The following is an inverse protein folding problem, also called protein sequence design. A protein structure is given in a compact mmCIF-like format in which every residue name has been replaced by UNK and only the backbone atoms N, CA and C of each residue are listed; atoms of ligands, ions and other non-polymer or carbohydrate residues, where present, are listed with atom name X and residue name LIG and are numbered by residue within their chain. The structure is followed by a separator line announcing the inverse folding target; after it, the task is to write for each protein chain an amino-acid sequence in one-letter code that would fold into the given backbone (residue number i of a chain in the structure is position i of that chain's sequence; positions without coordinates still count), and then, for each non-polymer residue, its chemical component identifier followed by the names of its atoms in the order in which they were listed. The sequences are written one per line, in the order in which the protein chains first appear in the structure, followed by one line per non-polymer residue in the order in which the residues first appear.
data_IF_394369000878
#
_entry.id   IF_394369000878
#
_cell.length_a   1.000
_cell.length_b   1.000
_cell.length_c   1.000
_cell.angle_alpha   90.00
_cell.angle_beta   90.00
_cell.angle_gamma   90.00
#
_symmetry.space_group_name_H-M   'P 1'
#
loop_
_entity.id
_entity.type
_entity.pdbx_description
1 polymer ?
#
# COMPACT_ATOMS: atom_id res chain seq x y z
N UNK A 1 5.64 2.95 12.56
CA UNK A 1 6.25 3.93 12.84
C UNK A 1 5.53 5.15 11.85
N UNK A 2 4.79 6.41 12.44
CA UNK A 2 4.09 6.52 11.54
C UNK A 2 4.92 7.74 10.66
N UNK A 3 5.08 7.99 9.22
CA UNK A 3 6.09 8.39 8.80
C UNK A 3 5.71 9.96 8.70
N UNK A 4 6.54 11.19 8.54
CA UNK A 4 6.05 12.31 8.90
C UNK A 4 4.66 12.93 8.04
N UNK A 5 4.66 12.02 6.54
CA UNK A 5 3.83 12.67 5.52
C UNK A 5 3.04 12.02 5.63
N UNK A 6 2.56 11.20 6.59
CA UNK A 6 0.89 10.04 7.21
C UNK A 6 0.40 11.79 7.88
N UNK A 7 0.73 12.03 9.04
CA UNK A 7 0.00 13.15 9.43
C UNK A 7 0.02 14.65 9.28
N UNK A 8 0.96 14.88 8.12
CA UNK A 8 0.26 15.78 7.09
C UNK A 8 -0.79 15.75 6.36
N UNK A 9 -0.89 14.75 5.72
CA UNK A 9 -1.89 14.20 5.08
C UNK A 9 -2.91 13.97 5.34
N UNK A 10 -3.13 12.98 6.87
CA UNK A 10 -4.66 13.39 7.62
C UNK A 10 -5.13 14.71 8.04
N UNK A 11 -4.46 15.72 8.46
CA UNK A 11 -4.54 16.88 9.02
C UNK A 11 -5.35 17.89 7.63
N UNK A 12 -4.22 17.79 6.32
CA UNK A 12 -4.64 17.86 5.14
C UNK A 12 -6.36 17.31 4.65
N UNK A 13 -6.24 16.05 4.78
CA UNK A 13 -7.71 15.20 4.83
C UNK A 13 -9.19 15.86 5.61
N UNK A 14 -8.77 16.05 6.68
CA UNK A 14 -9.65 16.51 7.70
C UNK A 14 -10.67 18.16 7.47
N UNK A 15 -8.96 18.95 7.10
CA UNK A 15 -9.19 20.13 7.09
C UNK A 15 -10.26 20.35 5.25
N UNK A 16 -10.00 19.52 4.40
CA UNK A 16 -10.46 19.67 3.11
C UNK A 16 -12.00 19.03 3.13
N UNK A 17 -12.22 17.55 3.73
CA UNK A 17 -13.95 17.19 4.59
C UNK A 17 -14.77 18.06 4.59
N UNK A 18 -14.28 18.69 6.10
CA UNK A 18 -14.98 19.85 6.06
C UNK A 18 -15.62 21.04 5.37
N UNK A 19 -14.29 21.34 4.55
CA UNK A 19 -14.66 22.27 3.78
C UNK A 19 -15.85 22.22 2.30
N UNK A 20 -15.72 20.88 1.80
CA UNK A 20 -16.47 20.10 1.30
C UNK A 20 -18.24 20.11 1.93
N UNK A 21 -18.33 19.31 3.00
CA UNK A 21 -19.24 19.48 3.54
C UNK A 21 -19.95 20.79 4.18
N UNK A 22 -18.78 21.93 4.02
CA UNK A 22 -19.12 22.87 4.00
C UNK A 22 -19.73 23.80 2.52
N UNK A 23 -19.67 23.22 1.78
CA UNK A 23 -19.64 23.44 0.25
C UNK A 23 -19.04 24.72 -0.26
N UNK A 24 -17.81 25.55 0.03
CA UNK A 24 -16.80 26.18 0.00
C UNK A 24 -16.46 25.55 -1.30
N UNK A 25 -15.95 26.43 -2.31
CA UNK A 25 -15.49 26.50 -3.70
C UNK A 25 -14.46 26.06 -3.76
N UNK A 26 -13.78 25.13 -4.62
CA UNK A 26 -12.42 24.24 -4.53
C UNK A 26 -11.38 25.53 -4.71
N UNK A 27 -11.63 26.33 -6.04
CA UNK A 27 -10.57 27.43 -5.80
C UNK A 27 -10.21 28.07 -4.50
N UNK A 28 -11.29 28.51 -3.50
CA UNK A 28 -11.27 29.22 -2.50
C UNK A 28 -10.46 28.07 -0.88
N UNK A 29 -10.60 26.71 -1.23
CA UNK A 29 -9.90 26.13 -0.39
C UNK A 29 -8.43 25.89 -0.83
N UNK A 30 -8.35 25.76 -1.99
CA UNK A 30 -6.82 26.08 -2.36
C UNK A 30 -5.97 27.14 -1.80
N UNK A 31 -6.49 28.36 -2.45
CA UNK A 31 -6.06 29.94 -1.74
C UNK A 31 -5.93 29.93 0.01
N UNK A 32 -6.55 29.57 0.51
CA UNK A 32 -6.74 29.31 2.27
C UNK A 32 -5.06 28.58 2.08
N UNK A 33 -4.96 27.37 1.90
CA UNK A 33 -3.96 25.95 1.60
C UNK A 33 -2.51 26.96 1.47
N UNK A 34 -2.38 27.32 0.40
CA UNK A 34 -1.32 28.10 0.19
C UNK A 34 -0.71 29.04 0.61
N UNK A 35 -1.53 29.40 1.73
CA UNK A 35 -1.12 30.54 2.71
C UNK A 35 -0.84 29.70 3.86
N UNK A 36 -1.18 28.53 3.83
CA UNK A 36 -0.89 28.02 5.96
C UNK A 36 0.05 27.13 5.33
N UNK A 37 0.05 26.42 3.82
CA UNK A 37 1.15 25.19 3.74
C UNK A 37 2.32 25.01 2.32
N UNK A 38 2.62 26.62 2.48
CA UNK A 38 3.40 27.27 1.19
C UNK A 38 4.33 26.47 0.47
N UNK A 39 4.84 25.43 1.25
CA UNK A 39 5.93 24.27 0.75
C UNK A 39 5.40 22.80 0.26
N UNK A 40 4.38 22.80 1.14
CA UNK A 40 3.77 21.44 1.39
C UNK A 40 2.27 21.02 0.72
N UNK A 41 1.97 22.23 -0.21
CA UNK A 41 0.74 22.51 -0.30
C UNK A 41 0.51 21.25 -1.96
N UNK A 42 -0.46 20.72 -1.48
CA UNK A 42 -0.76 19.42 -2.75
C UNK A 42 -1.68 20.08 -3.95
N UNK A 43 -0.37 20.41 -5.09
CA UNK A 43 -0.95 20.56 -6.28
C UNK A 43 -2.00 20.81 -6.77
N UNK A 44 -2.96 21.81 -7.59
CA UNK A 44 -4.40 22.42 -8.06
C UNK A 44 -5.22 21.20 -8.19
N UNK A 45 -4.67 20.30 -9.15
CA UNK A 45 -5.28 19.11 -9.58
C UNK A 45 -5.09 17.95 -8.99
N UNK A 46 -4.44 17.21 -7.82
CA UNK A 46 -5.29 17.10 -6.67
C UNK A 46 -5.99 17.27 -6.09
N UNK A 47 -5.89 18.62 -5.51
CA UNK A 47 -7.13 19.04 -4.99
C UNK A 47 -8.03 18.85 -5.82
N UNK A 48 -8.89 19.04 -7.13
CA UNK A 48 -9.62 18.81 -7.61
C UNK A 48 -10.02 17.46 -7.91
N UNK A 49 -9.00 16.56 -8.35
CA UNK A 49 -9.23 14.96 -8.29
C UNK A 49 -9.87 14.36 -7.02
N UNK A 50 -9.63 14.84 -5.77
CA UNK A 50 -9.61 14.42 -4.54
C UNK A 50 -11.89 14.98 -4.08
N UNK A 51 -11.71 16.33 -4.70
CA UNK A 51 -12.99 16.48 -4.55
C UNK A 51 -13.70 16.24 -5.19
N UNK A 52 -13.65 15.56 -6.17
CA UNK A 52 -14.74 14.68 -7.07
C UNK A 52 -14.30 13.42 -6.43
N UNK A 53 -13.92 12.66 -6.35
CA UNK A 53 -14.12 11.68 -5.11
C UNK A 53 -14.95 11.59 -3.74
N UNK A 54 -14.65 13.06 -3.45
CA UNK A 54 -15.55 13.42 -1.99
C UNK A 54 -16.31 13.27 -2.64
N UNK A 55 -17.27 13.73 -3.68
CA UNK A 55 -18.47 14.03 -4.04
C UNK A 55 -19.32 12.96 -4.57
N UNK A 56 -18.45 11.71 -5.08
CA UNK A 56 -18.80 10.51 -5.69
C UNK A 56 -19.43 10.02 -3.99
N UNK A 57 -19.04 10.45 -3.02
CA UNK A 57 -19.45 9.46 -1.91
C UNK A 57 -18.14 8.11 -1.67
N UNK A 58 -17.45 8.33 -2.12
CA UNK A 58 -16.04 7.13 -2.25
C UNK A 58 -14.92 7.71 -1.05
N UNK A 59 -15.37 8.05 -0.03
CA UNK A 59 -14.19 9.14 0.93
C UNK A 59 -14.24 8.51 1.89
N UNK A 60 -13.33 7.13 1.83
CA UNK A 60 -12.66 6.81 2.99
C UNK A 60 -11.46 8.30 3.70
N UNK A 61 -11.33 8.67 4.64
CA UNK A 61 -10.19 9.65 4.66
C UNK A 61 -8.96 8.70 4.92
N UNK A 62 -9.09 7.42 5.53
CA UNK A 62 -7.93 6.25 5.83
C UNK A 62 -7.41 5.92 4.66
N UNK A 63 -6.14 5.80 4.50
CA UNK A 63 -5.83 4.90 3.33
C UNK A 63 -6.08 3.70 3.68
N UNK A 64 -6.81 3.02 2.33
CA UNK A 64 -6.80 1.71 2.54
C UNK A 64 -5.79 0.72 2.51
N UNK A 65 -6.31 -0.53 3.08
CA UNK A 65 -4.40 -0.85 3.18
C UNK A 65 -3.54 -1.23 1.78
N UNK A 66 -2.68 -0.51 1.58
CA UNK A 66 -2.31 -0.71 0.07
C UNK A 66 -1.94 -1.96 -0.09
N UNK A 67 -2.67 -2.29 -1.41
CA UNK A 67 -2.02 -3.72 -1.79
C UNK A 67 -0.62 -3.56 -2.70
N UNK A 68 0.56 -4.29 -1.45
CA UNK A 68 1.35 -4.50 -1.93
C UNK A 68 1.39 -5.31 -3.46
N UNK A 69 2.71 -5.43 -4.15
CA UNK A 69 2.78 -6.22 -5.49
C UNK A 69 2.38 -7.71 -4.95
N UNK A 70 1.36 -8.51 -5.34
CA UNK A 70 0.96 -9.82 -5.41
C UNK A 70 2.22 -10.55 -5.81
N UNK A 71 2.81 -11.33 -4.85
CA UNK A 71 3.79 -12.23 -5.13
C UNK A 71 2.89 -13.56 -5.39
N UNK A 72 3.30 -13.22 -6.96
CA UNK A 72 2.57 -14.40 -7.72
C UNK A 72 2.64 -16.02 -7.46
N UNK A 73 4.12 -16.23 -6.66
CA UNK A 73 4.67 -17.29 -6.47
C UNK A 73 4.51 -18.27 -4.89
N UNK A 74 3.78 -17.06 -4.04
CA UNK A 74 3.04 -17.37 -2.61
C UNK A 74 1.66 -17.92 -2.91
N UNK A 75 1.71 -18.68 -3.77
CA UNK A 75 0.06 -19.48 -3.69
C UNK A 75 0.29 -20.61 -2.53
N UNK A 76 -1.15 -21.07 -2.39
CA UNK A 76 -1.25 -22.16 -1.18
C UNK A 76 -0.62 -23.30 -1.52
N UNK A 77 -0.36 -24.00 -3.10
CA UNK A 77 0.26 -24.89 -3.76
C UNK A 77 1.65 -24.88 -3.57
N UNK A 78 2.07 -23.71 -4.18
CA UNK A 78 3.34 -23.69 -4.11
C UNK A 78 4.27 -23.67 -2.65
N UNK A 79 3.83 -23.43 -1.34
CA UNK A 79 3.86 -23.48 0.12
C UNK A 79 3.81 -24.92 0.32
N UNK A 80 2.53 -25.51 0.01
CA UNK A 80 2.02 -26.65 0.54
C UNK A 80 3.81 -27.54 -0.24
N UNK A 81 4.22 -27.23 -1.78
CA UNK A 81 5.25 -28.01 -2.28
C UNK A 81 6.37 -27.82 -1.71
N UNK A 82 6.68 -26.75 -1.25
CA UNK A 82 7.82 -26.01 -0.51
C UNK A 82 7.98 -26.97 0.58
N UNK A 83 7.21 -27.25 1.21
CA UNK A 83 7.13 -27.78 2.25
C UNK A 83 6.92 -29.06 2.54
N UNK A 84 6.35 -29.92 1.97
CA UNK A 84 6.53 -31.43 1.35
C UNK A 84 8.11 -32.16 0.94
N UNK A 85 8.74 -30.80 0.43
CA UNK A 85 9.87 -31.04 -0.38
C UNK A 85 10.79 -30.44 1.09
N UNK A 86 10.90 -30.11 2.01
CA UNK A 86 11.57 -29.97 3.06
C UNK A 86 11.65 -30.48 4.09
N UNK A 87 10.48 -31.39 4.30
CA UNK A 87 10.12 -32.34 5.55
C UNK A 87 10.61 -33.60 4.67
N UNK A 88 10.63 -33.83 3.42
CA UNK A 88 11.51 -35.29 2.64
C UNK A 88 12.85 -35.07 3.01
N UNK A 89 13.53 -34.08 2.61
CA UNK A 89 14.93 -33.30 2.82
C UNK A 89 14.97 -32.31 3.35
N UNK A 90 16.05 -32.42 5.10
CA UNK A 90 16.27 -30.93 5.38
C UNK A 90 17.32 -30.48 5.29
N UNK A 91 17.89 -30.92 4.08
CA UNK A 91 19.44 -30.47 4.03
C UNK A 91 18.84 -30.27 2.30
N UNK A 92 18.00 -29.46 1.91
CA UNK A 92 17.68 -29.21 0.47
C UNK A 92 17.76 -27.74 0.10
N UNK A 93 18.58 -27.79 -0.86
CA UNK A 93 19.18 -26.30 -0.99
C UNK A 93 18.23 -25.19 -2.08
N UNK A 94 17.93 -24.22 -1.59
CA UNK A 94 16.88 -22.98 -2.58
C UNK A 94 17.10 -23.66 -3.75
N UNK A 95 18.23 -23.62 -4.47
CA UNK A 95 18.75 -23.59 -5.98
C UNK A 95 18.43 -25.15 -6.72
N UNK A 96 18.24 -25.85 -5.56
CA UNK A 96 17.40 -27.17 -5.86
C UNK A 96 15.89 -27.16 -6.02
N UNK A 97 15.51 -26.00 -4.99
CA UNK A 97 13.91 -26.35 -5.16
C UNK A 97 13.69 -25.13 -6.54
N UNK A 98 14.29 -24.49 -6.16
CA UNK A 98 14.34 -23.58 -7.72
C UNK A 98 14.16 -24.36 -9.30
N UNK A 99 15.16 -25.45 -9.31
CA UNK A 99 14.96 -26.12 -10.12
C UNK A 99 14.35 -26.88 -10.08
N UNK A 100 13.32 -27.58 -8.84
CA UNK A 100 12.12 -28.43 -9.29
C UNK A 100 10.94 -27.66 -9.19
N UNK A 101 10.91 -26.28 -8.78
CA UNK A 101 9.13 -25.44 -9.15
C UNK A 101 9.72 -24.28 -9.94
N UNK A 102 10.83 -24.39 -10.98
CA UNK A 102 10.81 -22.82 -12.15
C UNK A 102 10.39 -21.11 -11.22
N UNK A 103 10.76 -21.70 -9.81
CA UNK A 103 9.92 -20.40 -9.15
C UNK A 103 10.99 -19.60 -8.40
N UNK A 104 11.39 -18.44 -8.67
CA UNK A 104 12.51 -17.39 -8.23
C UNK A 104 13.24 -17.94 -7.02
N UNK A 105 14.61 -18.16 -6.31
CA UNK A 105 14.94 -18.22 -5.16
C UNK A 105 14.25 -16.99 -3.78
N UNK A 106 14.28 -15.63 -4.96
CA UNK A 106 13.81 -14.97 -3.47
C UNK A 106 12.50 -14.77 -3.07
N UNK A 107 11.42 -15.54 -4.67
CA UNK A 107 10.20 -16.56 -3.83
C UNK A 107 10.22 -17.15 -2.80
N UNK A 108 11.29 -18.61 -3.19
CA UNK A 108 11.25 -19.56 -2.22
C UNK A 108 11.93 -19.20 -1.07
N UNK A 109 12.74 -18.02 -0.60
CA UNK A 109 13.40 -17.61 0.34
C UNK A 109 11.99 -16.81 1.16
N UNK A 110 11.32 -16.41 0.69
CA UNK A 110 10.36 -15.64 1.00
C UNK A 110 9.01 -16.47 1.68
N UNK A 111 8.77 -17.74 1.03
CA UNK A 111 8.15 -18.84 1.40
C UNK A 111 8.69 -19.62 3.08
N UNK A 112 9.84 -19.78 2.83
CA UNK A 112 10.22 -20.58 3.93
C UNK A 112 10.71 -19.70 4.97
N UNK A 113 10.78 -18.41 4.83
CA UNK A 113 11.06 -17.50 6.06
C UNK A 113 9.72 -16.96 6.73
N UNK A 114 8.86 -16.57 5.66
CA UNK A 114 7.87 -15.60 6.11
C UNK A 114 6.55 -16.46 6.02
N UNK A 115 6.21 -17.78 5.43
CA UNK A 115 5.14 -18.34 5.38
C UNK A 115 5.34 -20.07 6.54
N UNK A 116 6.19 -20.28 6.35
CA UNK A 116 7.13 -21.24 7.05
C UNK A 116 7.70 -21.80 8.32
N UNK A 117 8.34 -20.18 8.45
CA UNK A 117 9.10 -20.03 9.82
C UNK A 117 10.88 -21.04 10.08
N UNK A 118 11.39 -21.60 8.96
CA UNK A 118 12.57 -22.26 8.74
C UNK A 118 13.53 -20.90 8.56
#
# INVERSE_FOLDING_TARGET
MASKDDNFNLKWRAHKEFRIILKIQPVQIFSELQGILCVDCPSRSKVERWAALFRSGDADVTDLPRSGRPVSATTSENIALIESMVMEDKCITVNQLEQSMKISSGAIHTILTTELGY
#
